data_IF_216613374562
#
_entry.id   IF_216613374562
#
_cell.length_a   1.000
_cell.length_b   1.000
_cell.length_c   1.000
_cell.angle_alpha   90.00
_cell.angle_beta   90.00
_cell.angle_gamma   90.00
#
_symmetry.space_group_name_H-M   'P 1'
#
loop_
_entity.id
_entity.type
_entity.pdbx_description
1 polymer ?
#
# COMPACT_ATOMS: atom_id res chain seq x y z
N UNK A 1 -9.85 -16.70 -26.16
CA UNK A 1 -9.81 -15.37 -25.07
C UNK A 1 -10.35 -14.35 -25.19
N UNK A 2 -11.22 -13.98 -25.35
CA UNK A 2 -11.62 -13.04 -25.86
C UNK A 2 -10.88 -11.54 -25.03
N UNK A 3 -10.30 -11.25 -23.99
CA UNK A 3 -9.45 -10.46 -23.29
C UNK A 3 -8.34 -10.12 -24.56
N UNK A 4 -7.98 -11.61 -24.90
CA UNK A 4 -6.76 -11.12 -26.25
C UNK A 4 -7.05 -10.92 -27.02
N UNK A 5 -8.55 -11.10 -27.82
CA UNK A 5 -9.02 -10.22 -28.81
C UNK A 5 -8.91 -8.87 -29.31
N UNK A 6 -9.24 -8.48 -27.77
CA UNK A 6 -9.43 -6.60 -27.73
C UNK A 6 -7.74 -6.08 -27.54
N UNK A 7 -6.69 -6.67 -27.32
CA UNK A 7 -5.76 -6.93 -26.86
C UNK A 7 -5.17 -6.57 -25.54
N UNK A 8 -5.99 -6.46 -24.43
CA UNK A 8 -5.58 -6.94 -22.86
C UNK A 8 -5.04 -7.54 -22.65
N UNK A 9 -4.02 -6.89 -21.96
CA UNK A 9 -3.22 -8.25 -21.28
C UNK A 9 -4.05 -8.89 -19.89
N UNK A 10 -2.85 -10.07 -19.80
CA UNK A 10 -3.57 -11.62 -18.99
C UNK A 10 -2.49 -11.43 -17.85
N UNK A 11 -3.20 -11.53 -16.57
CA UNK A 11 -2.56 -11.48 -15.45
C UNK A 11 -3.03 -12.61 -14.99
N UNK A 12 -1.95 -13.68 -14.34
CA UNK A 12 -2.84 -15.20 -13.57
C UNK A 12 -2.67 -13.84 -11.92
N UNK A 13 -4.30 -14.58 -11.33
CA UNK A 13 -4.37 -14.19 -9.99
C UNK A 13 -3.88 -14.99 -9.12
N UNK A 14 -3.23 -14.78 -7.89
CA UNK A 14 -3.23 -15.63 -6.69
C UNK A 14 -3.46 -16.22 -6.17
N UNK A 15 -4.99 -16.00 -6.39
CA UNK A 15 -5.94 -17.31 -6.34
C UNK A 15 -5.89 -18.29 -7.49
N UNK A 16 -5.20 -18.55 -8.07
CA UNK A 16 -5.05 -19.65 -8.99
C UNK A 16 -3.50 -20.69 -7.84
N UNK A 17 -3.27 -20.19 -6.68
CA UNK A 17 -2.50 -21.48 -5.99
C UNK A 17 -1.11 -21.67 -6.26
N UNK A 18 -0.33 -20.81 -7.50
CA UNK A 18 0.91 -21.67 -8.38
C UNK A 18 1.71 -21.48 -7.09
N UNK A 19 2.28 -22.51 -6.67
CA UNK A 19 3.10 -22.90 -5.62
C UNK A 19 4.48 -23.71 -6.26
N UNK A 20 4.12 -24.25 -7.75
CA UNK A 20 5.02 -24.86 -8.28
C UNK A 20 5.63 -25.16 -9.83
N UNK A 21 6.27 -25.80 -10.48
CA UNK A 21 6.44 -25.78 -11.82
C UNK A 21 5.30 -25.93 -12.33
N UNK A 22 4.85 -27.57 -12.29
CA UNK A 22 3.70 -27.86 -12.86
C UNK A 22 2.63 -27.42 -13.13
N UNK A 23 2.14 -26.64 -12.03
CA UNK A 23 1.00 -25.70 -12.02
C UNK A 23 1.10 -24.06 -12.94
N UNK A 24 2.24 -23.90 -12.69
CA UNK A 24 2.55 -22.73 -13.51
C UNK A 24 2.40 -22.81 -15.05
N UNK A 25 3.28 -24.20 -15.28
CA UNK A 25 3.20 -24.45 -16.90
C UNK A 25 2.15 -24.99 -17.60
N UNK A 26 1.25 -25.44 -16.65
CA UNK A 26 -0.32 -25.34 -16.78
C UNK A 26 -1.11 -24.35 -17.39
N UNK A 27 -1.05 -23.61 -16.48
CA UNK A 27 -1.45 -21.72 -16.84
C UNK A 27 -1.00 -20.89 -17.56
N UNK A 28 0.67 -21.19 -17.73
CA UNK A 28 1.18 -20.80 -18.72
C UNK A 28 0.99 -20.29 -20.01
N UNK A 29 -0.14 -21.04 -20.58
CA UNK A 29 -0.48 -21.18 -22.08
C UNK A 29 -1.51 -20.25 -21.81
N UNK A 30 -2.15 -19.54 -20.75
CA UNK A 30 -3.27 -18.35 -20.30
C UNK A 30 -2.59 -17.26 -20.43
N UNK A 31 -1.56 -16.90 -19.92
CA UNK A 31 -1.13 -15.93 -19.76
C UNK A 31 0.38 -15.55 -19.69
N UNK A 32 1.27 -14.52 -19.79
CA UNK A 32 2.47 -13.61 -19.59
C UNK A 32 3.46 -13.55 -18.28
N UNK A 33 2.18 -13.35 -17.35
CA UNK A 33 2.50 -12.85 -16.23
C UNK A 33 1.12 -13.62 -14.85
N UNK A 34 2.01 -14.56 -14.21
CA UNK A 34 1.54 -15.10 -13.44
C UNK A 34 1.97 -14.85 -11.98
N UNK A 35 1.25 -14.59 -10.90
CA UNK A 35 1.19 -13.86 -9.78
C UNK A 35 1.46 -15.40 -8.69
N UNK A 36 2.56 -15.79 -8.15
CA UNK A 36 3.07 -16.61 -7.62
C UNK A 36 1.93 -16.22 -6.18
N UNK A 37 1.95 -17.80 -5.15
CA UNK A 37 1.41 -17.64 -3.97
C UNK A 37 2.40 -17.12 -3.16
N UNK A 38 1.10 -16.72 -2.04
CA UNK A 38 2.20 -15.83 -1.24
C UNK A 38 2.78 -16.36 0.02
N UNK A 39 2.70 -17.71 0.19
CA UNK A 39 2.97 -19.05 0.99
C UNK A 39 4.43 -19.30 0.74
N UNK A 40 4.60 -18.89 -0.49
CA UNK A 40 6.58 -19.43 -0.86
C UNK A 40 7.31 -18.72 -0.42
N UNK A 41 8.52 -19.18 0.00
CA UNK A 41 9.70 -18.47 -0.14
C UNK A 41 10.75 -18.30 -1.15
N UNK A 42 11.66 -17.02 -1.04
CA UNK A 42 12.14 -17.39 -2.29
C UNK A 42 12.66 -17.82 -3.17
N UNK A 43 13.48 -18.29 -1.85
CA UNK A 43 14.37 -19.39 -2.33
C UNK A 43 13.43 -20.41 -3.23
N UNK A 44 12.09 -21.03 -2.86
CA UNK A 44 10.98 -21.96 -4.22
C UNK A 44 10.43 -20.78 -5.05
N UNK A 45 10.59 -19.66 -5.28
CA UNK A 45 10.30 -18.64 -6.13
C UNK A 45 11.28 -18.72 -7.22
N UNK A 46 12.88 -18.45 -6.71
CA UNK A 46 13.89 -18.25 -7.20
C UNK A 46 14.18 -20.00 -8.18
N UNK A 47 13.84 -21.24 -7.56
CA UNK A 47 13.37 -22.41 -8.44
C UNK A 47 12.56 -22.82 -9.52
N UNK A 48 11.42 -21.95 -9.00
CA UNK A 48 10.70 -21.48 -10.48
C UNK A 48 10.35 -20.82 -11.31
N UNK A 49 11.59 -19.99 -10.83
CA UNK A 49 12.07 -18.98 -11.84
C UNK A 49 13.37 -19.24 -13.14
N UNK A 50 14.19 -20.10 -12.23
CA UNK A 50 15.05 -21.14 -12.66
C UNK A 50 14.53 -22.04 -13.94
N UNK A 51 13.25 -22.97 -13.22
CA UNK A 51 12.78 -23.67 -14.27
C UNK A 51 11.92 -22.82 -15.52
N UNK A 52 11.61 -21.69 -15.19
CA UNK A 52 11.14 -20.72 -16.62
C UNK A 52 12.16 -20.55 -17.71
N UNK A 53 13.12 -20.36 -17.10
CA UNK A 53 14.22 -19.82 -18.37
C UNK A 53 14.45 -21.58 -18.99
N UNK A 54 15.51 -22.47 -17.60
CA UNK A 54 15.74 -23.63 -18.29
C UNK A 54 14.68 -24.52 -19.01
N UNK A 55 13.47 -24.67 -19.07
CA UNK A 55 12.46 -25.51 -19.54
C UNK A 55 11.66 -24.40 -21.10
N UNK A 56 12.17 -23.16 -20.73
CA UNK A 56 11.71 -22.21 -21.39
C UNK A 56 9.90 -21.87 -21.65
N UNK A 57 9.61 -21.57 -20.78
CA UNK A 57 8.21 -21.99 -20.16
C UNK A 57 7.98 -20.54 -20.54
N UNK A 58 7.01 -20.56 -21.58
CA UNK A 58 6.40 -19.49 -22.44
C UNK A 58 4.70 -19.17 -22.24
N UNK A 59 4.41 -17.98 -22.14
CA UNK A 59 3.37 -16.93 -22.62
C UNK A 59 2.42 -17.52 -23.66
N UNK A 60 1.32 -17.00 -24.26
CA UNK A 60 1.02 -16.48 -25.30
C UNK A 60 1.36 -15.76 -25.90
N UNK A 61 2.43 -14.57 -25.82
CA UNK A 61 2.94 -13.67 -26.15
C UNK A 61 4.02 -14.23 -26.95
N UNK A 62 5.03 -15.67 -26.72
CA UNK A 62 6.12 -15.99 -27.29
C UNK A 62 7.37 -15.61 -26.41
N UNK A 63 7.00 -15.29 -25.32
CA UNK A 63 7.84 -14.24 -24.00
C UNK A 63 7.93 -15.06 -23.25
N UNK A 64 9.30 -15.27 -22.28
CA UNK A 64 9.38 -16.19 -20.62
C UNK A 64 8.14 -15.49 -20.42
N UNK A 65 7.73 -16.55 -18.71
CA UNK A 65 6.77 -16.27 -18.28
C UNK A 65 6.82 -15.15 -17.30
N UNK A 66 6.74 -14.03 -17.19
CA UNK A 66 6.96 -13.44 -15.75
C UNK A 66 6.63 -13.57 -14.52
N UNK A 67 7.21 -13.25 -13.32
CA UNK A 67 6.90 -13.83 -12.13
C UNK A 67 5.95 -12.09 -11.75
N UNK A 68 4.90 -11.99 -11.30
CA UNK A 68 4.71 -11.21 -10.36
C UNK A 68 4.36 -11.65 -8.90
N UNK A 69 4.89 -11.00 -8.04
CA UNK A 69 4.76 -11.16 -6.50
C UNK A 69 4.24 -10.09 -5.30
N UNK A 70 3.27 -10.28 -4.53
CA UNK A 70 2.97 -9.34 -3.60
C UNK A 70 4.19 -8.50 -3.45
N UNK A 71 4.61 -7.27 -2.87
CA UNK A 71 5.85 -6.81 -2.27
C UNK A 71 5.27 -5.86 -0.78
N UNK A 72 4.07 -5.22 -1.48
CA UNK A 72 3.85 -4.34 0.53
C UNK A 72 2.23 -4.59 0.08
N UNK A 73 1.77 -4.18 1.83
CA UNK A 73 0.18 -3.61 1.94
C UNK A 73 -0.14 -4.95 2.94
N UNK A 74 -1.47 -5.00 2.55
CA UNK A 74 -2.98 -5.45 3.93
C UNK A 74 -2.47 -7.35 3.11
N UNK A 75 -1.53 -7.51 4.11
CA UNK A 75 -1.58 -9.62 3.87
C UNK A 75 -2.84 -9.91 4.14
N UNK A 76 -3.38 -11.29 3.61
CA UNK A 76 -4.32 -11.73 3.87
C UNK A 76 -4.19 -13.06 4.99
N UNK A 77 -5.13 -13.38 5.95
CA UNK A 77 -5.14 -14.43 6.53
C UNK A 77 -5.15 -15.62 5.44
N UNK A 78 -6.34 -15.91 4.43
CA UNK A 78 -6.06 -16.90 4.19
C UNK A 78 -5.47 -17.09 2.93
N UNK A 79 -5.36 -18.45 2.55
CA UNK A 79 -3.80 -19.38 1.44
C UNK A 79 -4.29 -18.32 0.32
N UNK A 80 -3.42 -18.15 -0.49
CA UNK A 80 -3.76 -16.99 -1.64
C UNK A 80 -4.61 -16.18 -2.09
N UNK A 81 -5.25 -15.53 -0.63
CA UNK A 81 -6.55 -15.04 -0.87
C UNK A 81 -7.56 -15.27 -1.06
N UNK A 82 -7.85 -16.72 -1.08
CA UNK A 82 -9.25 -17.38 -1.19
C UNK A 82 -10.13 -17.00 0.07
N UNK A 83 -10.65 -16.32 0.20
CA UNK A 83 -11.47 -15.70 1.24
C UNK A 83 -12.86 -15.56 1.33
N UNK A 84 -13.62 -16.45 1.79
CA UNK A 84 -14.93 -16.06 2.30
C UNK A 84 -15.88 -15.81 3.68
N UNK A 85 -15.20 -15.72 4.47
CA UNK A 85 -15.31 -14.56 5.80
C UNK A 85 -16.11 -13.71 4.88
N UNK A 86 -15.87 -12.70 4.46
CA UNK A 86 -16.33 -11.16 3.90
C UNK A 86 -17.64 -11.82 3.39
N UNK A 87 -17.97 -12.76 2.72
CA UNK A 87 -19.28 -13.34 1.72
C UNK A 87 -20.11 -13.77 2.83
N UNK A 88 -19.92 -15.03 3.90
CA UNK A 88 -20.07 -15.21 4.84
C UNK A 88 -20.78 -14.23 5.28
N UNK A 89 -20.74 -13.42 6.27
CA UNK A 89 -20.42 -12.70 7.37
C UNK A 89 -21.20 -11.37 6.95
N UNK A 90 -21.21 -10.42 5.58
CA UNK A 90 -22.18 -9.20 4.87
C UNK A 90 -22.54 -9.79 3.24
N UNK A 91 -22.43 -10.69 3.18
CA UNK A 91 -22.59 -10.69 1.53
C UNK A 91 -21.90 -9.95 0.61
N UNK A 92 -20.62 -9.81 0.80
CA UNK A 92 -19.28 -9.07 0.24
C UNK A 92 -18.60 -10.09 -0.08
N UNK A 93 -18.19 -10.59 -1.44
CA UNK A 93 -17.36 -11.16 -2.05
C UNK A 93 -15.79 -10.35 -1.98
N UNK A 94 -14.63 -10.88 -0.88
CA UNK A 94 -13.23 -10.74 -1.14
C UNK A 94 -12.78 -11.22 -2.25
N UNK A 95 -13.04 -12.20 -2.92
CA UNK A 95 -12.87 -12.91 -4.12
C UNK A 95 -13.24 -11.69 -5.45
N UNK A 96 -14.19 -10.98 -5.06
CA UNK A 96 -14.72 -10.23 -6.10
C UNK A 96 -14.04 -9.04 -5.86
N UNK A 97 -13.07 -8.54 -5.05
CA UNK A 97 -13.11 -7.06 -4.98
C UNK A 97 -13.62 -6.45 -3.62
N UNK A 98 -14.55 -6.97 -3.02
CA UNK A 98 -15.41 -6.45 -2.49
C UNK A 98 -15.24 -7.13 -0.96
N UNK A 99 -13.62 -6.87 -0.54
CA UNK A 99 -13.78 -7.57 0.89
C UNK A 99 -13.60 -6.70 2.00
N UNK A 100 -14.38 -6.69 2.83
CA UNK A 100 -14.92 -6.06 4.21
C UNK A 100 -14.01 -6.23 5.29
N UNK A 101 -13.01 -6.82 5.29
CA UNK A 101 -11.59 -6.72 5.85
C UNK A 101 -12.22 -7.61 7.87
N UNK A 102 -12.88 -8.34 8.00
CA UNK A 102 -13.44 -8.93 9.11
C UNK A 102 -12.39 -9.25 9.67
N UNK A 103 -11.26 -10.08 8.94
CA UNK A 103 -9.98 -10.87 9.97
C UNK A 103 -9.53 -9.59 10.46
N UNK A 104 -9.40 -8.44 10.44
CA UNK A 104 -8.57 -7.18 10.94
C UNK A 104 -9.47 -6.70 11.98
N UNK A 105 -10.14 -7.30 12.46
CA UNK A 105 -11.13 -7.24 13.94
C UNK A 105 -10.40 -7.38 15.04
N UNK A 106 -10.92 -6.36 16.29
CA UNK A 106 -10.59 -7.72 17.34
C UNK A 106 -11.46 -8.65 17.89
N UNK A 107 -11.35 -9.95 18.69
CA UNK A 107 -12.04 -11.07 18.60
C UNK A 107 -11.79 -11.79 19.90
N UNK A 108 -13.01 -11.55 20.66
CA UNK A 108 -13.06 -12.14 21.78
C UNK A 108 -13.33 -13.86 21.43
N UNK A 109 -12.81 -14.60 21.84
CA UNK A 109 -12.59 -16.30 22.02
C UNK A 109 -13.51 -17.27 23.21
N UNK A 110 -14.42 -18.06 22.38
CA UNK A 110 -15.54 -18.92 23.40
C UNK A 110 -15.41 -20.07 22.94
N UNK A 111 -15.04 -20.66 24.19
CA UNK A 111 -15.25 -22.65 23.69
C UNK A 111 -16.34 -22.62 23.77
N UNK A 112 -17.59 -23.34 23.07
CA UNK A 112 -18.84 -23.20 22.73
C UNK A 112 -18.65 -24.79 23.58
N UNK A 113 -18.58 -25.51 24.70
CA UNK A 113 -18.69 -26.79 24.80
C UNK A 113 -19.08 -25.92 26.67
N UNK A 114 -17.66 -25.28 27.43
CA UNK A 114 -17.57 -25.06 28.39
C UNK A 114 -18.27 -23.51 28.67
N UNK A 115 -18.38 -23.28 27.34
CA UNK A 115 -18.73 -21.37 27.28
C UNK A 115 -17.74 -20.80 28.19
N UNK A 116 -16.73 -20.84 28.08
CA UNK A 116 -15.85 -20.17 29.08
C UNK A 116 -15.13 -19.13 27.77
N UNK A 117 -14.72 -17.90 28.26
CA UNK A 117 -14.61 -17.04 27.38
C UNK A 117 -12.34 -17.16 27.47
N UNK A 118 -11.80 -17.59 26.27
CA UNK A 118 -10.60 -17.68 26.27
C UNK A 118 -9.64 -16.55 26.89
N UNK A 119 -9.05 -15.83 27.64
CA UNK A 119 -8.19 -14.84 28.05
C UNK A 119 -6.87 -14.96 26.84
N UNK A 120 -6.99 -13.98 25.89
CA UNK A 120 -6.00 -13.93 24.41
C UNK A 120 -5.34 -12.62 24.48
N UNK A 121 -3.52 -12.97 24.78
CA UNK A 121 -2.85 -11.77 24.71
C UNK A 121 -3.01 -10.79 23.26
N UNK A 122 -3.74 -11.26 22.33
CA UNK A 122 -3.84 -10.52 21.11
C UNK A 122 -5.17 -10.78 20.71
N UNK A 123 -6.52 -9.67 21.13
CA UNK A 123 -7.39 -9.78 20.31
C UNK A 123 -7.72 -10.20 18.42
N UNK A 124 -6.41 -9.90 18.27
CA UNK A 124 -6.20 -9.43 16.83
C UNK A 124 -6.00 -10.65 15.75
N UNK A 125 -6.61 -11.76 16.49
CA UNK A 125 -5.89 -13.24 15.90
C UNK A 125 -5.83 -13.64 14.57
N UNK A 126 -6.93 -12.78 13.75
CA UNK A 126 -6.75 -13.03 12.39
C UNK A 126 -6.04 -12.10 11.67
N UNK A 127 -5.87 -11.15 12.09
CA UNK A 127 -5.55 -10.03 11.52
C UNK A 127 -3.32 -10.08 11.71
N UNK A 128 -2.98 -10.85 10.54
CA UNK A 128 -1.44 -10.55 10.14
C UNK A 128 -1.44 -8.58 9.43
N UNK A 129 0.12 -8.50 10.35
CA UNK A 129 0.97 -7.43 9.89
C UNK A 129 1.15 -6.93 8.49
N UNK A 130 0.96 -5.42 7.97
CA UNK A 130 1.20 -5.41 6.71
C UNK A 130 2.51 -6.07 5.86
N UNK A 131 2.34 -6.59 4.87
CA UNK A 131 3.60 -6.95 4.10
C UNK A 131 4.33 -5.76 4.14
N UNK A 132 5.80 -6.06 3.78
CA UNK A 132 6.76 -4.93 3.50
C UNK A 132 8.39 -5.33 2.94
N UNK A 133 8.81 -5.42 2.15
CA UNK A 133 9.99 -6.38 1.47
C UNK A 133 10.31 -5.13 1.25
N UNK A 134 10.59 -3.69 1.01
CA UNK A 134 11.63 -2.95 0.74
C UNK A 134 13.24 -3.12 1.25
N UNK A 135 12.95 -3.48 2.27
CA UNK A 135 14.63 -3.68 3.15
C UNK A 135 15.32 -4.77 2.57
N UNK A 136 14.46 -6.09 1.86
CA UNK A 136 15.09 -6.80 0.81
C UNK A 136 14.67 -6.88 -0.58
N UNK A 137 14.48 -6.00 -1.18
CA UNK A 137 14.01 -5.78 -2.21
C UNK A 137 15.14 -6.78 -3.78
N UNK A 138 16.86 -6.29 -3.13
CA UNK A 138 17.60 -6.74 -4.22
C UNK A 138 17.26 -8.53 -3.85
N UNK A 139 17.13 -9.29 -2.98
CA UNK A 139 16.61 -10.67 -2.82
C UNK A 139 15.53 -11.14 -3.60
N UNK A 140 14.56 -9.99 -3.59
CA UNK A 140 12.64 -10.40 -4.37
C UNK A 140 13.21 -10.33 -5.98
N UNK A 141 14.00 -9.32 -6.18
CA UNK A 141 14.72 -8.86 -7.73
C UNK A 141 15.76 -10.41 -7.54
N UNK A 142 16.56 -10.78 -7.51
CA UNK A 142 17.53 -11.92 -7.67
C UNK A 142 17.01 -13.39 -7.73
N UNK A 143 15.38 -13.30 -6.93
CA UNK A 143 14.22 -14.82 -7.08
C UNK A 143 13.75 -14.45 -8.44
N UNK A 144 13.82 -13.55 -9.13
CA UNK A 144 13.82 -13.84 -10.77
C UNK A 144 12.29 -12.76 -10.58
N UNK A 145 11.43 -11.91 -9.44
CA UNK A 145 10.23 -11.44 -9.77
C UNK A 145 10.77 -10.12 -10.68
N UNK A 146 9.61 -10.37 -11.72
CA UNK A 146 9.45 -9.11 -12.75
C UNK A 146 8.16 -7.71 -12.15
N UNK A 147 7.48 -8.61 -12.00
CA UNK A 147 5.94 -7.18 -11.31
C UNK A 147 5.93 -7.26 -9.72
N UNK A 148 6.09 -5.97 -9.49
CA UNK A 148 5.92 -5.79 -8.16
C UNK A 148 3.90 -5.36 -7.88
N UNK A 149 3.28 -6.06 -7.09
CA UNK A 149 2.38 -5.72 -6.69
C UNK A 149 1.78 -5.35 -5.05
N UNK A 150 1.22 -4.01 -5.09
CA UNK A 150 1.00 -3.16 -4.18
C UNK A 150 -0.35 -3.47 -3.82
N UNK A 151 -0.91 -3.55 -2.45
CA UNK A 151 -2.07 -3.71 -2.22
C UNK A 151 -2.20 -2.34 -1.58
N UNK A 152 -2.88 -1.62 -2.50
CA UNK A 152 -3.38 -0.46 -3.07
C UNK A 152 -4.95 0.04 -2.57
N UNK A 153 -5.73 -1.09 -2.52
CA UNK A 153 -7.66 -1.08 -2.30
C UNK A 153 -7.89 -0.07 -1.12
N UNK A 154 -8.65 0.69 -0.98
CA UNK A 154 -9.08 1.58 0.16
C UNK A 154 -8.37 2.18 0.61
N UNK A 155 -7.45 2.57 0.03
CA UNK A 155 -6.04 3.55 1.01
C UNK A 155 -6.04 4.80 -0.15
N UNK A 156 -5.85 6.05 0.14
CA UNK A 156 -5.83 7.76 0.17
C UNK A 156 -4.93 7.37 -1.09
N UNK A 157 -4.65 8.52 -1.54
CA UNK A 157 -3.85 8.90 -2.55
C UNK A 157 -2.60 9.14 -1.80
N UNK A 158 -2.17 9.85 -0.92
CA UNK A 158 -1.15 9.90 -0.32
C UNK A 158 -0.21 8.74 0.03
N UNK A 159 -1.45 7.30 0.40
CA UNK A 159 -0.15 6.37 0.39
C UNK A 159 0.06 5.61 -1.11
N UNK A 160 -0.76 5.82 -1.89
CA UNK A 160 -0.49 5.34 -3.14
C UNK A 160 0.58 5.92 -3.83
N UNK A 161 0.82 7.37 -3.21
CA UNK A 161 2.28 8.10 -3.86
C UNK A 161 3.34 8.05 -3.20
N UNK A 162 3.51 7.60 -1.78
CA UNK A 162 3.91 7.12 -0.78
C UNK A 162 4.90 5.96 -1.25
N UNK A 163 4.03 4.66 -1.46
CA UNK A 163 4.46 3.21 -1.33
C UNK A 163 5.06 3.24 -2.87
N UNK A 164 4.37 3.73 -3.92
CA UNK A 164 4.40 3.43 -5.59
C UNK A 164 6.36 4.01 -5.51
N UNK A 165 6.04 5.28 -5.17
CA UNK A 165 7.99 6.03 -5.15
C UNK A 165 8.81 5.41 -4.36
N UNK A 166 8.81 4.80 -3.27
CA UNK A 166 9.87 4.20 -2.40
C UNK A 166 10.53 2.47 -3.11
N UNK A 167 9.42 2.34 -3.42
CA UNK A 167 9.69 0.87 -4.32
C UNK A 167 10.24 1.45 -5.80
N UNK A 168 9.41 1.82 -6.06
CA UNK A 168 9.97 2.60 -7.43
C UNK A 168 11.68 2.69 -7.39
N UNK A 169 12.07 4.00 -6.30
CA UNK A 169 13.62 3.93 -5.66
C UNK A 169 14.26 2.67 -5.71
N UNK A 170 13.53 2.22 -4.97
CA UNK A 170 14.54 0.63 -4.14
C UNK A 170 14.15 0.44 -5.48
N UNK A 171 13.81 -0.46 -6.60
CA UNK A 171 14.17 -0.55 -7.93
C UNK A 171 15.13 -0.14 -8.41
N UNK A 172 14.90 1.30 -8.63
CA UNK A 172 15.90 2.08 -9.50
C UNK A 172 17.42 2.02 -8.93
N UNK A 173 17.39 1.64 -7.35
CA UNK A 173 18.42 1.83 -6.62
C UNK A 173 19.59 0.23 -6.84
N UNK A 174 18.78 -0.76 -7.00
CA UNK A 174 18.82 -1.99 -7.21
C UNK A 174 19.76 -1.99 -8.54
N UNK A 175 18.74 -1.74 -9.59
CA UNK A 175 19.70 -1.53 -10.87
C UNK A 175 20.48 -0.77 -11.28
N UNK A 176 20.56 0.07 -10.85
CA UNK A 176 22.12 0.95 -10.46
C UNK A 176 23.22 0.65 -9.87
N UNK A 177 23.01 -0.54 -8.93
CA UNK A 177 24.01 -0.64 -7.79
C UNK A 177 24.26 0.35 -6.64
N UNK A 178 23.22 1.06 -6.66
CA UNK A 178 23.29 2.00 -5.23
C UNK A 178 21.87 1.81 -4.47
N UNK A 179 21.85 0.42 -4.27
CA UNK A 179 20.78 -0.30 -2.96
C UNK A 179 21.74 -0.39 -1.75
N UNK A 180 21.42 0.25 -1.05
CA UNK A 180 22.14 0.51 0.15
C UNK A 180 21.23 0.96 2.10
N UNK A 181 21.93 0.31 3.10
CA UNK A 181 21.05 0.26 4.48
C UNK A 181 20.07 1.93 4.42
N UNK A 182 21.16 2.82 4.14
CA UNK A 182 21.25 4.33 4.06
C UNK A 182 19.70 4.57 3.39
N UNK A 183 19.36 4.24 2.19
CA UNK A 183 18.19 4.66 1.24
C UNK A 183 17.43 3.02 1.60
N UNK A 184 17.28 2.37 2.38
CA UNK A 184 16.66 1.77 3.43
C UNK A 184 15.80 1.98 4.12
N UNK A 185 16.71 3.28 4.69
CA UNK A 185 16.15 3.64 6.46
C UNK A 185 15.42 4.70 5.90
N UNK A 186 15.95 5.52 4.91
CA UNK A 186 15.16 6.24 4.69
C UNK A 186 13.56 6.11 3.71
N UNK A 187 13.31 5.03 2.81
CA UNK A 187 11.92 4.50 2.69
C UNK A 187 11.55 3.92 3.83
N UNK A 188 12.20 3.31 4.58
CA UNK A 188 11.02 2.65 5.79
C UNK A 188 10.43 3.93 6.49
N UNK A 189 11.35 4.90 6.81
CA UNK A 189 11.03 6.05 7.71
C UNK A 189 9.69 6.81 6.58
N UNK A 190 9.78 7.25 5.41
CA UNK A 190 8.75 7.19 4.60
C UNK A 190 7.62 6.18 4.73
N UNK A 191 7.93 5.44 4.66
CA UNK A 191 7.12 4.15 4.74
C UNK A 191 5.73 4.03 6.11
N UNK A 192 6.69 4.31 6.81
CA UNK A 192 5.80 4.55 8.67
C UNK A 192 5.06 5.81 8.40
N UNK A 193 5.44 6.59 7.47
CA UNK A 193 3.81 8.08 7.84
C UNK A 193 2.65 7.60 7.25
N UNK A 194 2.65 6.61 6.36
CA UNK A 194 1.57 5.93 5.81
C UNK A 194 0.58 5.15 6.59
N UNK A 195 -0.42 4.47 6.51
CA UNK A 195 -1.31 3.31 6.51
C UNK A 195 -0.80 2.13 6.50
N UNK A 196 -0.42 1.65 7.84
CA UNK A 196 -0.30 0.19 7.83
C UNK A 196 -0.11 -0.20 9.20
N UNK A 197 -0.53 -1.72 9.51
CA UNK A 197 -0.69 -2.40 10.99
C UNK A 197 0.68 -2.72 11.17
N UNK A 198 1.52 -2.24 11.34
CA UNK A 198 3.39 -2.85 11.69
C UNK A 198 3.32 -3.73 10.01
N UNK A 199 4.76 -3.91 10.36
CA UNK A 199 5.45 -4.83 9.15
C UNK A 199 5.75 -6.02 8.89
N UNK A 200 5.80 -6.77 8.69
CA UNK A 200 6.22 -8.21 8.24
C UNK A 200 6.84 -8.38 7.36
N UNK A 201 7.42 -9.68 6.85
CA UNK A 201 8.76 -10.05 5.89
C UNK A 201 7.29 -10.73 5.33
N UNK A 202 6.57 -11.33 5.87
CA UNK A 202 6.10 -12.36 4.62
C UNK A 202 7.01 -13.76 5.25
N UNK A 203 6.53 -14.71 4.41
CA UNK A 203 6.74 -16.25 4.47
C UNK A 203 8.15 -16.30 3.67
N UNK A 204 8.83 -15.12 3.20
CA UNK A 204 9.18 -14.92 1.91
C UNK A 204 10.84 -15.09 2.42
N UNK A 205 11.00 -14.98 3.66
CA UNK A 205 12.64 -15.23 4.21
C UNK A 205 12.61 -16.56 5.12
N UNK A 206 11.79 -16.87 4.92
CA UNK A 206 11.52 -18.85 5.19
C UNK A 206 10.74 -18.44 7.00
N UNK A 207 10.41 -17.51 7.32
CA UNK A 207 9.81 -17.57 8.72
C UNK A 207 8.45 -18.60 8.57
N UNK A 208 8.60 -19.06 9.49
CA UNK A 208 7.54 -20.55 9.78
C UNK A 208 6.03 -19.92 10.53
N UNK A 209 6.26 -18.73 11.52
CA UNK A 209 5.73 -17.98 12.00
C UNK A 209 5.00 -16.41 11.74
N UNK A 210 3.80 -16.55 11.26
CA UNK A 210 3.51 -15.26 10.72
C UNK A 210 3.75 -13.89 11.94
N UNK A 211 3.16 -13.02 11.57
CA UNK A 211 3.18 -11.68 12.39
C UNK A 211 1.93 -11.00 13.15
N UNK A 212 1.51 -11.06 14.04
CA UNK A 212 0.16 -10.30 14.28
C UNK A 212 0.36 -8.66 14.57
N UNK A 213 -0.75 -8.42 14.27
CA UNK A 213 -0.98 -7.09 14.70
C UNK A 213 -1.50 -6.75 16.26
N UNK A 214 -1.12 -5.67 16.71
CA UNK A 214 -2.10 -5.56 18.53
C UNK A 214 -2.65 -4.17 18.28
N UNK A 215 -3.14 -3.82 17.69
CA UNK A 215 -3.42 -2.42 17.49
C UNK A 215 -4.44 -2.40 16.40
N UNK A 216 -5.93 -1.90 16.87
CA UNK A 216 -6.77 -1.33 15.62
C UNK A 216 -5.79 0.02 14.71
N UNK A 217 -6.97 0.15 13.25
CA UNK A 217 -6.53 1.03 12.89
C UNK A 217 -5.39 1.51 12.43
N UNK A 218 -4.65 2.53 12.55
CA UNK A 218 -3.52 2.27 11.67
C UNK A 218 -2.01 2.81 12.85
N UNK A 219 -0.99 2.31 12.21
CA UNK A 219 0.08 2.30 13.11
C UNK A 219 0.68 3.70 12.47
N UNK A 220 0.37 4.23 11.21
CA UNK A 220 0.84 5.41 10.54
C UNK A 220 1.64 6.55 11.66
N UNK A 221 2.97 7.31 11.30
CA UNK A 221 3.61 8.16 12.05
C UNK A 221 2.93 9.34 11.87
N UNK A 222 2.36 9.94 11.07
CA UNK A 222 1.56 10.93 10.44
C UNK A 222 0.32 10.61 10.43
N UNK A 223 -1.11 12.02 10.50
CA UNK A 223 -2.12 11.53 9.90
C UNK A 223 -2.65 13.19 9.66
N UNK A 224 -3.48 12.65 8.49
CA UNK A 224 -3.71 13.74 7.81
C UNK A 224 -5.25 14.97 8.19
N UNK A 225 -4.74 16.03 8.56
CA UNK A 225 -6.25 16.82 9.23
C UNK A 225 -6.67 17.94 8.18
N UNK A 226 -7.99 17.66 7.96
CA UNK A 226 -9.10 18.59 6.82
C UNK A 226 -8.51 19.79 7.12
N UNK A 227 -8.25 20.66 6.07
CA UNK A 227 -7.81 22.22 6.33
C UNK A 227 -9.14 22.74 5.36
N UNK A 228 -8.94 22.53 4.37
CA UNK A 228 -10.70 23.04 3.20
C UNK A 228 -10.48 22.85 1.99
N UNK A 229 -10.68 23.85 0.63
CA UNK A 229 -10.60 23.05 -0.70
C UNK A 229 -10.02 24.21 -1.27
N UNK A 230 -9.46 23.71 -2.58
CA UNK A 230 -9.13 24.68 -3.77
C UNK A 230 -10.27 25.62 -4.30
N UNK A 231 -9.79 26.20 -4.77
CA UNK A 231 -11.10 27.28 -5.06
C UNK A 231 -10.90 27.56 -6.75
N UNK A 232 -9.34 27.87 -6.89
CA UNK A 232 -8.74 28.73 -8.11
C UNK A 232 -7.21 27.90 -8.26
N UNK A 233 -7.04 27.92 -9.41
CA UNK A 233 -5.01 27.80 -9.65
C UNK A 233 -5.20 28.69 -11.38
N UNK A 234 -3.98 29.57 -10.67
CA UNK A 234 -3.60 30.75 -11.14
C UNK A 234 -2.69 30.12 -11.85
N UNK A 235 -2.70 29.60 -13.17
CA UNK A 235 -1.48 28.89 -14.16
C UNK A 235 -0.32 29.69 -13.78
N UNK A 236 -0.47 30.73 -14.75
CA UNK A 236 0.95 31.61 -14.99
C UNK A 236 2.05 32.24 -13.86
N UNK A 237 1.48 31.43 -12.89
CA UNK A 237 2.45 32.17 -11.75
C UNK A 237 2.26 31.05 -11.05
N UNK A 238 1.88 29.95 -11.17
CA UNK A 238 1.71 28.53 -10.51
C UNK A 238 1.58 28.72 -8.96
N UNK A 239 -0.02 29.62 -8.94
CA UNK A 239 -0.48 29.76 -7.59
C UNK A 239 -1.80 29.27 -6.94
N UNK A 240 -1.86 28.50 -6.37
CA UNK A 240 -3.41 28.44 -5.93
C UNK A 240 -4.04 28.64 -4.84
N UNK A 241 -5.85 29.02 -4.95
CA UNK A 241 -6.43 30.06 -4.19
C UNK A 241 -7.09 28.42 -2.82
N UNK A 242 -6.85 28.53 -1.67
CA UNK A 242 -7.60 27.95 -1.07
C UNK A 242 -8.85 28.24 -0.05
N UNK A 243 -9.58 28.03 0.38
CA UNK A 243 -10.36 28.31 1.15
C UNK A 243 -10.70 27.63 2.32
N UNK A 244 -10.49 28.11 3.74
CA UNK A 244 -10.15 27.61 4.89
C UNK A 244 -11.89 26.45 5.48
N UNK A 245 -12.29 25.74 5.52
CA UNK A 245 -12.97 25.36 6.31
C UNK A 245 -13.10 25.04 7.57
N UNK A 246 -11.55 24.34 8.24
CA UNK A 246 -12.19 23.43 9.61
C UNK A 246 -10.27 24.09 9.89
N UNK A 247 -9.15 23.99 9.83
CA UNK A 247 -8.26 24.13 10.71
C UNK A 247 -7.51 25.30 9.96
N UNK A 248 -6.42 25.86 10.90
CA UNK A 248 -5.38 26.94 10.27
C UNK A 248 -4.52 26.51 9.62
N UNK A 249 -3.81 27.37 8.64
CA UNK A 249 -2.90 27.06 7.87
C UNK A 249 -1.38 28.26 8.67
N UNK A 250 -0.49 27.73 8.99
CA UNK A 250 0.86 28.43 9.39
C UNK A 250 1.69 28.19 8.07
N UNK A 251 2.75 29.23 8.39
CA UNK A 251 3.83 29.03 7.74
C UNK A 251 5.04 28.02 8.13
N UNK A 252 5.39 26.90 7.24
CA UNK A 252 6.12 25.99 8.01
C UNK A 252 4.88 24.61 7.62
N UNK A 253 3.81 24.68 8.22
CA UNK A 253 2.76 23.69 8.22
C UNK A 253 3.36 22.35 6.87
N UNK A 254 3.65 21.27 7.42
CA UNK A 254 3.49 20.18 5.74
C UNK A 254 1.93 20.03 5.63
N UNK A 255 1.76 20.32 3.62
CA UNK A 255 0.52 20.32 3.62
C UNK A 255 0.32 19.56 2.42
N UNK A 256 -0.72 18.61 2.46
CA UNK A 256 -0.92 17.57 1.12
C UNK A 256 -2.33 17.92 0.70
N UNK A 257 -2.43 18.24 -1.12
CA UNK A 257 -3.54 18.60 -1.44
C UNK A 257 -3.76 17.19 -2.44
N UNK A 258 -5.09 16.66 -2.21
CA UNK A 258 -5.77 15.39 -2.89
C UNK A 258 -7.12 15.73 -3.52
N UNK A 259 -7.09 15.54 -5.07
CA UNK A 259 -7.70 15.00 -6.06
C UNK A 259 -8.18 14.29 -6.97
N UNK A 260 -8.91 13.70 -7.13
CA UNK A 260 -9.60 12.62 -8.25
C UNK A 260 -8.61 12.39 -9.40
N UNK A 261 -8.30 14.10 -9.70
CA UNK A 261 -7.01 13.75 -11.11
C UNK A 261 -5.76 14.96 -10.50
N UNK A 262 -5.43 15.18 -9.80
CA UNK A 262 -4.59 15.53 -9.38
C UNK A 262 -3.77 14.41 -8.36
N UNK A 263 -4.51 13.85 -7.97
CA UNK A 263 -3.82 12.61 -7.01
C UNK A 263 -3.50 13.02 -5.60
N UNK A 264 -2.00 12.98 -5.35
CA UNK A 264 -1.58 13.42 -4.05
C UNK A 264 -0.18 14.63 -4.33
N UNK A 265 -0.50 15.55 -3.63
CA UNK A 265 0.82 16.60 -4.12
C UNK A 265 0.96 17.33 -2.45
N UNK A 266 2.21 16.93 -2.19
CA UNK A 266 3.15 17.21 -1.17
C UNK A 266 3.76 18.52 -1.24
N UNK A 267 3.63 19.95 0.21
CA UNK A 267 3.77 20.68 -0.09
C UNK A 267 4.49 21.38 0.99
N UNK A 268 5.21 22.51 1.97
CA UNK A 268 5.42 22.94 2.96
C UNK A 268 4.84 24.91 2.81
N UNK A 269 3.81 25.05 4.02
CA UNK A 269 3.83 26.26 3.38
C UNK A 269 4.20 27.23 3.68
N UNK A 270 4.63 27.94 2.32
CA UNK A 270 5.74 29.09 2.32
C UNK A 270 4.54 30.50 1.53
N UNK A 271 5.30 31.73 1.71
CA UNK A 271 4.75 32.77 1.64
C UNK A 271 3.16 32.48 1.93
N UNK A 272 2.24 32.36 2.73
CA UNK A 272 0.96 32.49 2.63
C UNK A 272 0.40 33.71 2.46
N UNK A 273 -0.65 34.38 1.64
CA UNK A 273 -1.04 35.73 1.27
C UNK A 273 -2.92 35.18 1.73
N UNK A 274 -3.27 36.11 2.34
CA UNK A 274 -4.58 36.41 2.47
C UNK A 274 -4.56 38.11 1.91
N UNK A 275 -5.98 38.33 0.90
CA UNK A 275 -6.50 39.86 0.11
C UNK A 275 -4.55 40.49 -0.36
N UNK A 276 -4.06 39.67 -0.68
CA UNK A 276 -2.32 39.90 -1.57
C UNK A 276 -1.55 40.28 -0.23
N UNK A 277 -1.89 40.12 0.65
CA UNK A 277 -0.78 40.19 1.42
C UNK A 277 0.15 38.75 2.88
N UNK A 278 0.78 39.32 2.79
CA UNK A 278 1.86 37.89 3.74
C UNK A 278 1.10 38.13 4.42
N UNK A 279 0.65 36.92 5.21
CA UNK A 279 0.22 36.59 6.81
C UNK A 279 1.24 35.36 7.37
N UNK A 280 1.54 34.89 8.34
CA UNK A 280 1.97 33.95 8.88
C UNK A 280 1.23 33.00 9.19
N UNK A 281 -0.52 33.26 9.27
CA UNK A 281 -1.53 31.94 9.32
C UNK A 281 -2.54 32.38 8.78
N UNK A 282 -3.42 31.28 8.23
CA UNK A 282 -4.32 31.55 7.81
C UNK A 282 -5.38 30.56 8.31
N UNK A 283 -6.27 31.75 8.82
CA UNK A 283 -7.99 31.14 9.60
C UNK A 283 -8.89 30.81 8.98
N UNK A 284 -9.63 29.87 9.82
CA UNK A 284 -10.83 29.47 9.29
C UNK A 284 -11.95 30.64 8.62
N UNK A 285 -12.25 30.41 7.46
CA UNK A 285 -13.38 31.49 7.11
C UNK A 285 -12.55 32.32 5.92
N UNK A 286 -11.51 32.01 6.03
CA UNK A 286 -10.44 32.99 4.89
C UNK A 286 -9.87 32.29 3.80
N UNK A 287 -10.29 32.98 2.72
CA UNK A 287 -9.44 32.60 1.47
C UNK A 287 -8.22 32.95 1.50
N UNK A 288 -6.84 31.98 1.50
CA UNK A 288 -5.71 31.94 1.11
C UNK A 288 -5.07 31.48 -0.20
N UNK A 289 -4.19 32.31 -0.86
CA UNK A 289 -2.83 31.90 -2.01
C UNK A 289 -1.86 31.35 -1.49
N UNK A 290 -1.36 30.18 -2.17
CA UNK A 290 0.12 29.55 -2.01
C UNK A 290 1.19 29.06 -3.39
N UNK A 291 1.54 29.29 -3.76
CA UNK A 291 2.28 28.78 -4.68
C UNK A 291 2.81 27.04 -4.56
N UNK A 292 1.85 26.32 -5.77
CA UNK A 292 2.24 24.66 -5.69
C UNK A 292 3.11 24.67 -7.13
N UNK A 293 4.06 23.07 -6.52
CA UNK A 293 4.44 22.58 -7.47
C UNK A 293 3.48 22.10 -8.56
N UNK A 294 2.15 21.74 -8.32
CA UNK A 294 1.70 21.04 -9.57
C UNK A 294 0.47 21.91 -10.01
N UNK A 295 -0.05 21.69 -10.73
CA UNK A 295 -1.83 22.35 -11.39
C UNK A 295 -2.70 21.98 -10.27
N UNK A 296 -3.17 22.69 -9.82
CA UNK A 296 -4.55 22.04 -8.49
C UNK A 296 -5.65 22.40 -9.31
N UNK A 297 -6.69 21.48 -9.01
CA UNK A 297 -8.00 21.64 -9.17
C UNK A 297 -9.08 22.22 -8.46
N UNK A 298 -10.42 22.98 -8.87
CA UNK A 298 -11.15 23.00 -7.76
C UNK A 298 -11.99 21.98 -7.31
N UNK A 299 -12.16 22.29 -6.53
CA UNK A 299 -12.65 21.63 -5.28
C UNK A 299 -11.51 19.99 -4.71
N UNK A 300 -10.15 20.57 -5.34
CA UNK A 300 -9.09 19.39 -4.44
C UNK A 300 -9.53 19.48 -2.79
N UNK A 301 -8.88 18.65 -2.11
CA UNK A 301 -9.20 18.80 -0.85
C UNK A 301 -7.72 19.01 0.02
N UNK A 302 -7.77 20.00 0.98
CA UNK A 302 -6.46 20.29 1.41
C UNK A 302 -6.31 19.82 2.94
N UNK A 303 -5.12 19.19 3.12
CA UNK A 303 -5.15 18.72 4.29
C UNK A 303 -4.13 18.94 5.31
N UNK A 304 -3.82 18.95 6.21
CA UNK A 304 -2.21 19.57 7.28
C UNK A 304 -1.91 17.98 7.45
N UNK A 305 -0.79 17.74 7.40
CA UNK A 305 0.34 16.64 7.77
C UNK A 305 0.23 16.98 8.89
N UNK A 306 0.30 16.36 10.76
CA UNK A 306 0.47 16.27 11.49
C UNK A 306 1.12 15.15 12.03
N UNK A 307 1.95 14.84 13.26
CA UNK A 307 2.35 13.89 13.75
C UNK A 307 1.20 12.93 14.28
N UNK A 308 1.13 11.36 14.36
CA UNK A 308 0.13 11.05 14.76
C UNK A 308 0.71 10.68 16.60
N UNK A 309 -0.36 10.79 17.12
CA UNK A 309 0.12 11.11 18.55
C UNK A 309 -0.19 8.59 18.57
N UNK A 310 1.03 8.11 19.12
CA UNK A 310 1.19 7.20 19.69
C UNK A 310 0.28 6.66 21.05
N UNK A 311 -1.66 6.61 20.57
CA UNK A 311 -2.18 5.91 21.88
C UNK A 311 -0.98 4.53 21.93
N UNK A 312 -0.49 4.51 23.07
CA UNK A 312 0.20 3.11 23.56
C UNK A 312 -0.99 2.25 23.85
N UNK A 313 -0.46 0.79 23.66
CA UNK A 313 -1.58 -0.23 23.57
C UNK A 313 -1.90 -0.36 25.26
N UNK A 314 -3.14 -0.54 25.93
CA UNK A 314 -3.29 -0.76 27.13
C UNK A 314 -2.09 -1.52 28.03
N UNK A 315 -1.46 -2.76 27.04
CA UNK A 315 -0.41 -3.72 27.92
C UNK A 315 1.34 -2.95 27.40
N UNK A 316 1.21 -0.99 27.54
CA UNK A 316 2.38 -0.01 27.90
C UNK A 316 2.31 0.47 29.05
N UNK A 317 1.22 -0.19 29.98
CA UNK A 317 0.45 0.49 31.52
C UNK A 317 1.13 -0.99 32.35
#
# INVERSE_FOLDING_TARGET
MYVRNIGMEVHLSTQLNITNTESLKFYAQFADVVVLARELNLSQVASIHKDIIEQQIKGPSGKLVRIEMFCHGALCMAVSGKCYLSLHEKDLSANRGACNQICRRGYIVKDKESEIELEIDNEYIMSPKDLKTIHFMNKIMDAGVHVFKIEGRARGPEYVRIVTSCYKEAVEAYCNDTFSQEKIDVWDEKLATVFNRGFWDGYYLGRRLGEWTHRYGSGATKRKVYVGKAIKHFGNIGVAEFFVEAQSVKTGDELLITGPTTGAVFLTAEDIRVDLKRVDEAVKGSHFSIKTPEKIRPNDQLYKMVKAERRGTAHER
#
